data_IF_705913059393
#
_entry.id   IF_705913059393
#
_cell.length_a   1.000
_cell.length_b   1.000
_cell.length_c   1.000
_cell.angle_alpha   90.00
_cell.angle_beta   90.00
_cell.angle_gamma   90.00
#
_symmetry.space_group_name_H-M   'P 1'
#
loop_
_entity.id
_entity.type
_entity.pdbx_description
1 polymer ?
#
# COMPACT_ATOMS: atom_id res chain seq x y z
N UNK A 1 18.94 19.45 -8.34
CA UNK A 1 18.29 18.42 -9.27
C UNK A 1 17.88 17.12 -8.14
N UNK A 2 17.18 16.50 -8.83
CA UNK A 2 16.45 15.39 -8.47
C UNK A 2 17.59 14.42 -9.01
N UNK A 3 18.28 13.59 -7.61
CA UNK A 3 19.36 12.63 -7.85
C UNK A 3 18.73 11.40 -7.60
N UNK A 4 18.67 10.58 -8.76
CA UNK A 4 18.36 9.13 -8.80
C UNK A 4 19.35 8.05 -8.81
N UNK A 5 19.20 7.24 -7.67
CA UNK A 5 20.14 6.53 -6.94
C UNK A 5 19.29 4.84 -7.07
N UNK A 6 20.28 4.02 -7.74
CA UNK A 6 19.97 2.43 -7.95
C UNK A 6 20.72 1.84 -7.32
N UNK A 7 20.60 0.78 -5.79
CA UNK A 7 21.45 0.04 -5.37
C UNK A 7 20.61 -1.48 -5.08
N UNK A 8 21.32 -2.29 -5.10
CA UNK A 8 21.12 -4.03 -4.67
C UNK A 8 21.41 -4.42 -3.40
N UNK A 9 20.49 -4.30 -2.25
CA UNK A 9 20.47 -4.57 -1.20
C UNK A 9 20.23 -6.01 -0.61
N UNK A 10 21.88 -6.10 0.46
CA UNK A 10 21.56 -7.57 0.71
C UNK A 10 20.79 -7.66 2.12
N UNK A 11 19.60 -8.04 2.20
CA UNK A 11 19.20 -8.27 3.11
C UNK A 11 19.13 -9.40 3.87
N UNK A 12 19.68 -10.77 3.48
CA UNK A 12 19.57 -11.98 3.41
C UNK A 12 20.14 -11.89 4.97
N UNK A 13 21.51 -11.78 5.52
CA UNK A 13 22.14 -11.87 6.68
C UNK A 13 21.44 -11.54 7.86
N UNK A 14 20.48 -9.94 7.40
CA UNK A 14 20.28 -9.44 8.61
C UNK A 14 18.98 -9.70 9.16
N UNK A 15 18.04 -10.50 8.21
CA UNK A 15 16.57 -10.97 8.61
C UNK A 15 16.49 -12.59 8.93
N UNK A 16 17.88 -12.99 8.27
CA UNK A 16 17.67 -14.80 8.66
C UNK A 16 18.14 -15.15 10.20
N UNK A 17 18.72 -14.11 10.76
CA UNK A 17 19.34 -13.95 12.72
C UNK A 17 17.86 -13.78 13.01
N UNK A 18 16.81 -13.79 12.53
CA UNK A 18 15.23 -13.61 13.05
C UNK A 18 14.66 -14.91 12.89
N UNK A 19 13.57 -15.38 14.21
CA UNK A 19 12.76 -16.46 14.34
C UNK A 19 11.59 -16.58 12.87
N UNK A 20 11.38 -17.32 12.33
CA UNK A 20 10.58 -17.93 11.24
C UNK A 20 9.64 -17.03 11.01
N UNK A 21 8.69 -16.43 12.34
CA UNK A 21 8.07 -15.53 12.55
C UNK A 21 8.06 -14.16 12.91
N UNK A 22 9.10 -13.64 12.60
CA UNK A 22 9.53 -12.51 12.39
C UNK A 22 10.49 -11.63 11.95
N UNK A 23 10.37 -12.72 10.43
CA UNK A 23 11.65 -12.37 9.23
C UNK A 23 11.25 -11.45 8.32
N UNK A 24 9.97 -11.31 7.78
CA UNK A 24 9.75 -10.50 6.70
C UNK A 24 9.67 -8.65 7.68
N UNK A 25 8.86 -8.45 8.63
CA UNK A 25 9.21 -7.84 9.59
C UNK A 25 10.46 -6.92 9.96
N UNK A 26 11.65 -8.27 10.76
CA UNK A 26 13.01 -7.58 10.41
C UNK A 26 13.79 -7.46 9.27
N UNK A 27 13.25 -7.67 7.97
CA UNK A 27 13.90 -7.63 6.53
C UNK A 27 13.39 -6.24 5.83
N UNK A 28 12.15 -5.54 6.80
CA UNK A 28 11.73 -3.93 6.50
C UNK A 28 12.70 -3.11 7.37
N UNK A 29 12.94 -3.42 9.14
CA UNK A 29 14.14 -3.16 9.37
C UNK A 29 15.03 -2.86 9.01
N UNK A 30 15.53 -3.80 8.41
CA UNK A 30 17.41 -4.32 7.69
C UNK A 30 17.02 -3.10 6.46
N UNK A 31 16.24 -2.94 6.23
CA UNK A 31 16.08 -2.18 4.37
C UNK A 31 16.39 -0.58 5.42
N UNK A 32 15.46 0.09 6.31
CA UNK A 32 15.68 1.13 6.96
C UNK A 32 17.03 1.43 7.57
N UNK A 33 17.44 0.91 8.08
CA UNK A 33 18.73 0.40 8.86
C UNK A 33 19.92 0.56 7.85
N UNK A 34 19.88 -0.35 6.59
CA UNK A 34 20.19 0.21 5.24
C UNK A 34 21.14 1.11 4.91
N UNK A 35 19.43 1.78 4.64
CA UNK A 35 19.53 2.89 3.51
C UNK A 35 20.02 4.19 4.68
N UNK A 36 19.35 4.00 6.12
CA UNK A 36 19.77 5.62 6.72
C UNK A 36 21.34 5.17 6.83
N UNK A 37 22.09 3.86 7.13
CA UNK A 37 23.49 3.90 6.98
C UNK A 37 24.40 4.57 5.63
N UNK A 38 23.61 4.30 4.71
CA UNK A 38 24.09 4.94 3.34
C UNK A 38 24.01 6.38 2.80
N UNK A 39 22.68 6.68 3.33
CA UNK A 39 22.35 7.91 3.16
C UNK A 39 22.11 9.29 3.85
N UNK A 40 22.27 8.79 5.11
CA UNK A 40 22.06 9.70 6.52
C UNK A 40 21.05 10.25 6.55
N UNK A 41 19.72 9.90 6.15
CA UNK A 41 18.72 10.79 6.21
C UNK A 41 17.67 9.37 6.59
N UNK A 42 16.60 9.97 7.20
CA UNK A 42 15.41 8.35 6.88
C UNK A 42 14.62 8.79 5.77
N UNK A 43 14.01 7.53 5.16
CA UNK A 43 13.53 7.18 3.56
C UNK A 43 12.43 6.26 4.14
N UNK A 44 11.66 6.84 3.44
CA UNK A 44 9.97 6.20 3.15
C UNK A 44 10.45 5.51 2.10
N UNK A 45 9.69 4.58 2.74
CA UNK A 45 9.99 2.87 2.06
C UNK A 45 8.27 2.74 1.13
N UNK A 46 8.28 2.79 -0.21
CA UNK A 46 7.17 3.13 -1.16
C UNK A 46 6.72 1.69 -0.73
N UNK A 47 5.08 1.71 -1.87
CA UNK A 47 4.42 0.91 -1.13
C UNK A 47 4.76 -0.29 -2.28
N UNK A 48 5.22 -0.36 -3.37
CA UNK A 48 5.72 -1.13 -4.15
C UNK A 48 6.70 -2.34 -3.28
N UNK A 49 7.99 -1.41 -2.91
CA UNK A 49 9.05 -1.78 -2.31
C UNK A 49 8.27 -2.62 -1.10
N UNK A 50 7.83 -2.66 -0.26
CA UNK A 50 7.03 -3.19 0.88
C UNK A 50 6.55 -4.08 0.52
N UNK A 51 5.48 -4.27 -0.50
CA UNK A 51 4.78 -5.23 -1.19
C UNK A 51 5.90 -6.64 -1.61
N UNK A 52 6.79 -6.14 -2.33
CA UNK A 52 8.06 -7.40 -2.63
C UNK A 52 8.44 -7.32 -1.40
N UNK A 53 8.81 -7.25 -0.61
CA UNK A 53 9.28 -7.88 0.53
C UNK A 53 8.45 -8.95 1.79
N UNK A 54 7.32 -8.00 1.68
CA UNK A 54 6.31 -9.62 1.92
C UNK A 54 5.42 -10.14 0.55
N UNK A 55 5.91 -10.29 -0.23
CA UNK A 55 5.48 -11.50 -1.16
C UNK A 55 5.52 -12.68 -1.49
N UNK A 56 6.55 -13.13 -0.72
CA UNK A 56 6.82 -14.40 0.04
C UNK A 56 5.99 -14.58 1.78
N UNK A 57 5.22 -13.67 1.75
CA UNK A 57 4.59 -14.13 3.40
C UNK A 57 5.63 -13.90 3.94
N UNK A 58 5.68 -14.13 5.40
CA UNK A 58 6.62 -13.60 6.13
C UNK A 58 7.98 -13.88 6.54
N UNK A 59 7.45 -15.75 6.25
CA UNK A 59 8.01 -16.37 6.38
C UNK A 59 9.19 -16.42 5.81
N UNK A 60 9.82 -15.68 4.65
CA UNK A 60 10.95 -15.76 3.35
C UNK A 60 10.89 -14.86 2.73
N UNK A 61 11.22 -13.69 3.26
CA UNK A 61 11.37 -12.44 2.37
C UNK A 61 12.73 -12.36 1.39
N UNK A 62 12.74 -11.95 0.71
CA UNK A 62 13.33 -11.61 -0.41
C UNK A 62 14.95 -11.61 0.01
N UNK A 63 16.13 -12.41 -0.53
CA UNK A 63 17.25 -12.40 0.20
C UNK A 63 18.66 -11.12 -0.26
N UNK A 64 17.70 -10.32 -2.03
CA UNK A 64 19.15 -9.24 -2.04
C UNK A 64 17.22 -8.51 -2.52
N UNK A 65 17.02 -7.00 -2.64
CA UNK A 65 16.24 -6.73 -3.22
C UNK A 65 17.12 -5.02 -4.33
N UNK A 66 16.70 -5.01 -5.51
CA UNK A 66 17.38 -3.69 -6.36
C UNK A 66 15.66 -2.71 -5.88
N UNK A 67 16.37 -1.65 -5.63
CA UNK A 67 15.67 -0.43 -4.99
C UNK A 67 16.54 0.85 -5.89
N UNK A 68 15.33 1.26 -6.14
CA UNK A 68 15.75 2.83 -6.92
C UNK A 68 15.20 4.10 -5.36
N UNK A 69 16.20 4.69 -5.94
CA UNK A 69 16.10 5.92 -4.23
C UNK A 69 15.79 7.43 -5.30
N UNK A 70 14.71 8.10 -5.17
CA UNK A 70 14.52 9.64 -5.40
C UNK A 70 14.42 10.74 -4.20
N UNK A 71 15.82 11.45 -4.24
CA UNK A 71 15.74 12.26 -3.60
C UNK A 71 14.78 13.71 -3.97
N UNK A 72 13.72 13.91 -3.26
CA UNK A 72 13.46 15.28 -3.56
C UNK A 72 13.84 16.31 -2.27
N UNK A 73 13.76 17.36 -2.37
CA UNK A 73 14.16 18.46 -1.78
C UNK A 73 13.74 18.38 -0.23
N UNK A 74 12.91 18.06 0.16
CA UNK A 74 12.73 17.78 1.96
C UNK A 74 12.75 16.49 2.52
N UNK A 75 12.53 15.33 1.27
CA UNK A 75 12.63 13.33 1.64
C UNK A 75 13.00 12.84 0.71
N UNK A 76 13.67 11.36 1.12
CA UNK A 76 14.09 10.70 0.25
C UNK A 76 13.04 9.69 0.04
N UNK A 77 12.47 9.09 -0.86
CA UNK A 77 11.86 8.07 -1.18
C UNK A 77 12.64 6.56 -1.60
N UNK A 78 12.47 5.78 -1.41
CA UNK A 78 12.98 4.06 -1.48
C UNK A 78 11.72 3.11 -2.52
N UNK A 79 11.78 3.57 -3.60
CA UNK A 79 10.63 2.41 -4.27
C UNK A 79 11.46 0.97 -4.95
N UNK A 80 10.58 -0.13 -5.34
CA UNK A 80 11.22 -0.77 -5.74
C UNK A 80 11.74 -0.75 -7.43
N UNK A 81 13.05 -1.35 -8.29
CA UNK A 81 13.72 -0.86 -9.42
C UNK A 81 12.27 -1.07 -10.52
N UNK A 82 11.77 -2.16 -10.26
CA UNK A 82 10.65 -3.09 -11.15
C UNK A 82 9.62 -2.19 -11.19
N UNK A 83 9.08 -1.42 -9.88
CA UNK A 83 7.67 -0.55 -10.11
C UNK A 83 7.45 0.84 -11.02
N UNK A 84 6.24 0.23 -11.73
CA UNK A 84 5.58 1.15 -12.67
C UNK A 84 6.05 3.20 -12.09
N UNK A 85 6.95 3.53 -12.94
CA UNK A 85 7.67 4.59 -11.98
C UNK A 85 5.95 5.61 -12.96
N UNK A 86 5.08 5.50 -12.85
CA UNK A 86 4.00 6.43 -13.32
C UNK A 86 4.39 7.46 -14.30
N UNK A 87 4.42 7.51 -15.38
CA UNK A 87 4.76 8.51 -16.40
C UNK A 87 4.16 9.66 -16.22
N UNK A 88 4.81 10.85 -15.99
CA UNK A 88 4.27 12.05 -14.89
C UNK A 88 4.46 13.16 -16.30
N UNK A 89 5.45 12.83 -17.48
CA UNK A 89 5.85 13.45 -18.63
C UNK A 89 4.71 12.53 -19.68
N UNK A 90 5.11 11.66 -20.44
CA UNK A 90 4.12 11.38 -20.99
C UNK A 90 2.42 11.21 -21.14
N UNK A 91 2.13 11.44 -19.96
CA UNK A 91 0.53 11.16 -19.58
C UNK A 91 -0.29 12.50 -19.13
N UNK A 92 0.81 13.53 -18.88
CA UNK A 92 0.40 15.12 -19.13
C UNK A 92 0.08 15.71 -20.33
N UNK A 93 0.75 15.77 -21.02
CA UNK A 93 0.99 15.91 -22.54
C UNK A 93 -0.50 15.29 -23.00
N UNK A 94 -0.80 13.71 -23.40
CA UNK A 94 -2.01 13.00 -23.37
C UNK A 94 -2.97 13.84 -23.09
N UNK A 95 -3.50 14.39 -21.20
CA UNK A 95 -4.31 14.71 -20.71
C UNK A 95 -4.57 16.40 -21.00
N UNK A 96 -3.33 17.12 -22.20
CA UNK A 96 -3.71 18.66 -22.58
C UNK A 96 -4.06 18.90 -24.04
N UNK A 97 -3.69 18.27 -24.41
CA UNK A 97 -4.06 17.83 -26.01
C UNK A 97 -5.41 17.23 -26.12
N UNK A 98 -6.03 16.35 -25.22
CA UNK A 98 -7.24 15.74 -25.23
C UNK A 98 -8.19 16.61 -24.17
N UNK A 99 -8.05 18.14 -24.29
CA UNK A 99 -9.01 19.22 -23.37
C UNK A 99 -8.83 20.66 -24.05
N UNK A 100 -8.00 20.60 -25.37
CA UNK A 100 -8.39 21.52 -26.40
C UNK A 100 -8.93 22.02 -27.09
N UNK A 101 -9.78 20.47 -27.64
CA UNK A 101 -10.36 20.73 -28.54
C UNK A 101 -11.72 20.01 -27.59
N UNK A 102 -12.89 20.34 -28.62
CA UNK A 102 -14.46 20.07 -27.83
C UNK A 102 -15.13 20.42 -27.24
N UNK A 103 -14.89 21.65 -26.67
CA UNK A 103 -15.79 22.92 -26.13
C UNK A 103 -17.42 23.17 -27.14
N UNK A 104 -18.11 22.55 -26.76
CA UNK A 104 -19.63 22.60 -26.80
C UNK A 104 -20.51 24.33 -27.73
N UNK A 105 -21.26 23.84 -28.52
CA UNK A 105 -22.47 23.87 -27.79
C UNK A 105 -23.45 22.38 -28.90
N UNK A 106 -24.84 22.44 -27.92
CA UNK A 106 -25.75 22.05 -26.83
C UNK A 106 -27.02 21.93 -27.06
N UNK A 107 -28.31 21.22 -25.98
CA UNK A 107 -29.39 21.26 -26.42
C UNK A 107 -29.84 19.79 -26.40
N UNK A 108 -30.83 19.00 -26.03
CA UNK A 108 -31.50 18.91 -25.23
C UNK A 108 -31.86 17.74 -24.39
N UNK A 109 -32.25 17.40 -22.82
CA UNK A 109 -33.85 17.29 -22.49
C UNK A 109 -34.41 16.39 -23.54
N UNK A 110 -34.90 14.89 -22.79
CA UNK A 110 -35.40 14.80 -21.25
C UNK A 110 -34.68 13.04 -20.71
N UNK A 111 -35.15 12.84 -19.37
CA UNK A 111 -36.20 13.00 -18.53
C UNK A 111 -35.56 12.51 -17.58
N UNK A 112 -36.17 13.18 -16.24
CA UNK A 112 -35.85 12.73 -14.91
C UNK A 112 -36.94 12.67 -13.96
N UNK A 113 -37.31 11.44 -14.02
CA UNK A 113 -38.30 10.25 -13.09
C UNK A 113 -37.97 9.24 -13.70
N UNK A 114 -38.20 8.25 -12.19
CA UNK A 114 -39.72 8.23 -10.95
C UNK A 114 -38.58 7.39 -9.54
N UNK A 115 -39.44 7.89 -9.03
CA UNK A 115 -39.00 7.19 -7.60
C UNK A 115 -40.36 6.76 -6.89
N UNK A 116 -40.36 5.66 -7.35
CA UNK A 116 -41.50 4.23 -6.08
C UNK A 116 -40.68 2.75 -5.67
N UNK A 117 -39.88 2.45 -4.86
CA UNK A 117 -40.72 2.22 -3.79
C UNK A 117 -41.62 1.45 -2.96
N UNK A 118 -41.33 0.58 -2.10
CA UNK A 118 -42.47 -0.55 -1.40
C UNK A 118 -42.05 -1.96 -2.53
N UNK A 119 -41.96 -3.16 -1.82
CA UNK A 119 -41.97 -3.44 -0.34
C UNK A 119 -40.89 -4.86 -0.53
N UNK A 120 -40.09 -5.45 0.44
CA UNK A 120 -40.39 -5.44 2.70
C UNK A 120 -41.47 -6.87 2.28
N UNK A 121 -42.02 -7.27 3.42
CA UNK A 121 -40.77 -7.35 4.75
C UNK A 121 -40.73 -8.91 5.08
N UNK A 122 -39.69 -9.30 6.26
CA UNK A 122 -40.06 -10.25 7.14
C UNK A 122 -40.18 -12.05 6.94
N UNK A 123 -39.79 -12.77 7.67
CA UNK A 123 -39.26 -13.16 9.22
C UNK A 123 -38.11 -13.85 9.21
N UNK A 124 -37.21 -14.27 10.43
CA UNK A 124 -36.93 -13.19 11.37
C UNK A 124 -35.01 -14.39 11.95
N UNK A 125 -34.88 -13.01 12.81
CA UNK A 125 -33.18 -13.51 13.74
C UNK A 125 -33.53 -14.55 14.79
N UNK A 126 -32.01 -15.18 14.66
CA UNK A 126 -32.35 -15.56 16.20
C UNK A 126 -30.78 -15.46 16.79
N UNK A 127 -30.99 -14.61 18.15
CA UNK A 127 -29.51 -14.38 18.80
C UNK A 127 -29.96 -14.07 20.67
N UNK A 128 -28.71 -15.26 20.88
CA UNK A 128 -28.09 -14.91 21.96
C UNK A 128 -29.34 -15.12 23.42
N UNK A 129 -28.61 -16.19 24.77
CA UNK A 129 -28.18 -15.28 25.70
C UNK A 129 -26.91 -16.22 26.22
N UNK A 130 -25.52 -15.21 26.51
CA UNK A 130 -25.05 -15.31 27.92
C UNK A 130 -26.14 -15.49 29.24
N UNK A 131 -25.58 -16.27 30.08
CA UNK A 131 -26.54 -14.90 31.65
C UNK A 131 -25.28 -16.21 33.01
N UNK A 132 -25.02 -15.53 33.63
CA UNK A 132 -24.50 -15.76 34.56
C UNK A 132 -25.31 -15.73 35.61
N UNK A 133 -25.66 -16.36 36.70
CA UNK A 133 -25.99 -16.51 37.81
C UNK A 133 -25.27 -17.34 38.98
N UNK A 134 -25.51 -16.73 40.37
CA UNK A 134 -24.29 -17.46 41.59
C UNK A 134 -25.23 -18.69 42.19
N UNK A 135 -24.28 -19.19 42.83
CA UNK A 135 -24.51 -19.38 44.62
C UNK A 135 -23.97 -21.14 44.85
N UNK A 136 -23.07 -21.20 45.71
CA UNK A 136 -22.47 -21.50 46.29
C UNK A 136 -22.85 -22.98 47.52
N UNK A 137 -22.43 -24.14 46.76
CA UNK A 137 -22.75 -25.35 47.88
C UNK A 137 -21.03 -25.88 47.87
N UNK A 138 -20.40 -26.36 48.94
CA UNK A 138 -20.79 -26.43 50.59
C UNK A 138 -19.98 -27.72 51.34
N UNK A 139 -19.54 -28.73 50.82
CA UNK A 139 -18.68 -29.22 51.72
C UNK A 139 -17.40 -29.93 50.85
#
# INVERSE_FOLDING_TARGET
MAEEKTYIIPLRSRWLRAPKYKRSKRAVGALREYLSRHLKRDVRIGKYLNHAIWSQGHKMPPGKVKVRIEEDKESMTAELFDAPRAKKEEKVEKKKEVKAEETKPEVKEEKKTEKVKVEQTEEKPIAVPKKEVKAKVGH
#
